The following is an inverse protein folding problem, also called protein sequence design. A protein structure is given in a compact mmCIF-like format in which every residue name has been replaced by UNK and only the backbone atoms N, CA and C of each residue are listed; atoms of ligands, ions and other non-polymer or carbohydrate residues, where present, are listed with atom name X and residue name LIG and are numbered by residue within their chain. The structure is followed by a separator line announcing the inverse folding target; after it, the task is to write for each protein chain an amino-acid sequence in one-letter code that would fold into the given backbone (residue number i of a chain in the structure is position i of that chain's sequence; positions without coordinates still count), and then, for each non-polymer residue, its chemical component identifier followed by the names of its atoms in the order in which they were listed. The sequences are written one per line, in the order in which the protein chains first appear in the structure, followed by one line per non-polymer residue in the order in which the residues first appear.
data_IF_104891061079
#
_entry.id   IF_104891061079
#
_cell.length_a   1.000
_cell.length_b   1.000
_cell.length_c   1.000
_cell.angle_alpha   90.00
_cell.angle_beta   90.00
_cell.angle_gamma   90.00
#
_symmetry.space_group_name_H-M   'P 1'
#
loop_
_entity.id
_entity.type
_entity.pdbx_description
1 polymer ?
#
# COMPACT_ATOMS: atom_id res chain seq x y z
N UNK A 1 20.98 13.66 -11.40
CA UNK A 1 21.95 11.82 -11.38
C UNK A 1 22.22 11.73 -13.07
N UNK A 2 23.34 11.26 -12.68
CA UNK A 2 24.15 10.67 -14.06
C UNK A 2 23.61 9.47 -14.42
N UNK A 3 22.85 9.31 -15.61
CA UNK A 3 22.89 7.66 -15.95
C UNK A 3 24.25 7.33 -16.31
N UNK A 4 24.47 5.69 -16.43
CA UNK A 4 25.01 5.17 -16.22
C UNK A 4 25.41 4.98 -17.76
N UNK A 5 26.30 5.10 -18.27
CA UNK A 5 26.73 5.60 -19.99
C UNK A 5 26.90 3.85 -20.34
N UNK A 6 27.87 3.12 -19.40
CA UNK A 6 29.09 1.93 -19.32
C UNK A 6 29.12 1.52 -18.13
N UNK A 7 28.90 0.15 -18.27
CA UNK A 7 28.90 -0.80 -17.58
C UNK A 7 29.94 -2.26 -17.61
N UNK A 8 31.02 -2.15 -16.68
CA UNK A 8 32.28 -3.27 -17.06
C UNK A 8 31.51 -4.62 -17.47
N UNK A 9 30.23 -5.09 -17.01
CA UNK A 9 29.85 -6.54 -17.24
C UNK A 9 28.07 -6.59 -17.75
N UNK A 10 27.54 -5.33 -17.11
CA UNK A 10 26.47 -5.59 -18.24
C UNK A 10 26.44 -4.43 -19.35
N UNK A 11 25.23 -5.26 -20.32
CA UNK A 11 24.94 -4.59 -21.36
C UNK A 11 24.08 -3.45 -21.17
N UNK A 12 24.26 -1.64 -21.63
CA UNK A 12 23.38 -0.51 -21.16
C UNK A 12 22.21 -0.59 -22.18
N UNK A 13 21.39 -0.81 -22.44
CA UNK A 13 20.59 -0.44 -23.67
C UNK A 13 20.26 0.54 -23.80
N UNK A 14 20.69 0.95 -25.48
CA UNK A 14 19.85 2.09 -25.73
C UNK A 14 18.43 1.78 -25.95
N UNK A 15 17.94 3.14 -25.10
CA UNK A 15 16.44 3.25 -25.34
C UNK A 15 15.24 4.29 -26.48
N UNK A 16 14.33 3.92 -26.51
CA UNK A 16 13.52 5.13 -27.19
C UNK A 16 13.23 6.18 -26.03
N UNK A 17 13.45 7.47 -26.42
CA UNK A 17 12.72 8.83 -25.56
C UNK A 17 11.25 8.60 -25.69
N UNK A 18 10.95 9.37 -24.16
CA UNK A 18 9.49 9.39 -24.08
C UNK A 18 9.47 11.19 -23.70
N UNK A 19 9.15 11.84 -23.78
CA UNK A 19 8.78 13.10 -23.34
C UNK A 19 6.97 13.00 -22.85
N UNK A 20 6.86 13.69 -21.79
CA UNK A 20 5.77 13.87 -20.58
C UNK A 20 5.74 15.45 -20.42
N UNK A 21 4.46 15.55 -19.67
CA UNK A 21 4.80 17.03 -18.93
C UNK A 21 4.72 16.50 -17.50
N UNK A 22 5.85 17.25 -16.69
CA UNK A 22 5.71 17.38 -15.14
C UNK A 22 5.14 18.64 -14.75
N UNK A 23 4.18 19.11 -14.23
CA UNK A 23 3.28 20.51 -13.86
C UNK A 23 3.87 21.68 -14.85
N UNK A 24 3.37 20.88 -15.97
CA UNK A 24 2.91 21.77 -17.27
C UNK A 24 4.56 21.39 -18.15
N UNK A 25 5.85 21.21 -17.16
CA UNK A 25 7.13 21.30 -17.77
C UNK A 25 7.44 20.03 -18.49
N UNK A 26 7.72 20.11 -19.43
CA UNK A 26 8.39 18.63 -20.36
C UNK A 26 9.67 18.06 -19.69
N UNK A 27 9.75 16.99 -19.40
CA UNK A 27 10.18 16.05 -18.97
C UNK A 27 10.48 14.81 -20.14
N UNK A 28 11.91 14.53 -20.42
CA UNK A 28 12.52 13.44 -21.00
C UNK A 28 12.39 11.97 -19.93
N UNK A 29 11.91 10.56 -20.52
CA UNK A 29 11.86 9.50 -19.92
C UNK A 29 12.79 8.58 -20.98
N UNK A 30 12.66 7.05 -20.58
CA UNK A 30 12.91 6.29 -21.44
C UNK A 30 12.44 5.29 -21.63
N UNK A 31 12.02 4.98 -22.58
CA UNK A 31 10.94 3.52 -22.73
C UNK A 31 10.82 2.66 -21.82
N UNK A 32 10.33 2.14 -21.04
CA UNK A 32 10.58 1.10 -19.80
C UNK A 32 10.43 1.39 -18.82
N UNK A 33 11.31 2.61 -18.11
CA UNK A 33 11.41 3.34 -17.05
C UNK A 33 10.82 3.90 -16.75
N UNK A 34 10.32 3.76 -15.16
CA UNK A 34 9.24 4.16 -14.18
C UNK A 34 9.47 6.05 -14.43
N UNK A 35 8.18 6.50 -13.83
CA UNK A 35 7.65 8.17 -14.50
C UNK A 35 9.21 8.42 -12.71
N UNK A 36 8.77 7.75 -12.07
CA UNK A 36 10.10 8.34 -10.63
C UNK A 36 11.40 8.42 -11.23
N UNK A 37 11.77 7.38 -11.93
CA UNK A 37 13.72 7.87 -12.33
C UNK A 37 13.42 8.28 -13.52
N UNK A 38 12.34 9.02 -14.34
CA UNK A 38 12.33 9.90 -15.23
C UNK A 38 12.65 11.72 -14.54
N UNK A 39 11.83 11.56 -13.26
CA UNK A 39 11.63 12.56 -12.58
C UNK A 39 13.03 12.94 -11.61
N UNK A 40 13.56 12.19 -11.23
CA UNK A 40 14.84 12.27 -10.25
C UNK A 40 15.64 12.72 -11.51
N UNK A 41 15.92 11.89 -12.60
CA UNK A 41 16.79 12.26 -13.84
C UNK A 41 16.91 13.52 -14.22
N UNK A 42 15.63 13.96 -13.88
CA UNK A 42 15.25 15.52 -14.64
C UNK A 42 15.81 16.75 -13.00
N UNK A 43 15.96 15.81 -12.45
CA UNK A 43 16.14 17.08 -11.18
C UNK A 43 14.98 17.28 -10.00
N UNK A 44 13.64 16.45 -10.18
CA UNK A 44 12.96 16.00 -9.24
C UNK A 44 12.52 14.81 -8.69
N UNK A 45 13.35 15.70 -7.36
CA UNK A 45 12.94 13.93 -6.22
C UNK A 45 12.26 14.15 -5.54
N UNK A 46 11.66 15.28 -4.95
CA UNK A 46 10.25 15.32 -4.24
C UNK A 46 9.01 14.94 -4.86
N UNK A 47 7.98 13.40 -4.57
CA UNK A 47 7.11 13.00 -4.86
C UNK A 47 5.61 13.75 -4.31
N UNK A 48 5.72 14.38 -3.32
CA UNK A 48 4.73 14.83 -2.57
C UNK A 48 5.35 15.38 -1.27
N UNK A 49 3.96 15.20 -0.60
CA UNK A 49 3.94 16.34 0.76
C UNK A 49 3.74 15.61 1.93
N UNK A 50 4.01 15.17 3.22
CA UNK A 50 3.13 14.61 4.29
C UNK A 50 2.29 15.62 4.70
N UNK A 51 1.61 15.49 5.61
CA UNK A 51 0.45 15.98 6.39
C UNK A 51 1.01 17.44 7.28
N UNK A 52 2.19 17.55 7.72
CA UNK A 52 3.21 17.80 8.12
C UNK A 52 4.11 18.80 7.32
N UNK A 53 3.40 19.08 6.15
CA UNK A 53 4.67 19.63 5.07
C UNK A 53 5.76 19.15 4.44
N UNK A 54 6.33 18.34 5.00
CA UNK A 54 7.59 17.31 5.05
C UNK A 54 7.59 16.98 3.64
N UNK A 55 8.93 17.00 2.89
CA UNK A 55 8.78 16.74 1.65
C UNK A 55 8.99 15.21 1.64
N UNK A 56 8.31 14.55 0.55
CA UNK A 56 8.54 12.94 0.27
C UNK A 56 8.78 12.77 -0.77
N UNK A 57 10.05 11.50 -1.14
CA UNK A 57 10.88 11.23 -2.21
C UNK A 57 10.11 9.53 -2.36
N UNK A 58 11.08 9.07 -3.49
CA UNK A 58 11.83 7.70 -3.30
C UNK A 58 11.54 6.68 -2.31
N UNK A 59 10.85 6.58 -1.58
CA UNK A 59 11.02 5.48 -0.32
C UNK A 59 11.25 4.37 -0.43
N UNK A 60 10.15 3.29 -0.76
CA UNK A 60 10.17 1.77 -0.79
C UNK A 60 10.70 1.43 -2.15
N UNK A 61 10.55 1.87 -3.19
CA UNK A 61 10.92 2.07 -4.70
C UNK A 61 9.56 0.63 -5.31
N UNK A 62 8.70 0.26 -4.33
CA UNK A 62 7.82 -1.27 -4.94
C UNK A 62 6.75 -0.70 -5.07
N UNK A 63 6.12 -0.25 -4.43
CA UNK A 63 4.82 0.21 -4.72
C UNK A 63 3.91 0.14 -3.49
N UNK A 64 4.32 0.21 -2.54
CA UNK A 64 4.00 -0.13 -1.25
C UNK A 64 3.79 1.40 -0.50
N UNK A 65 4.77 2.03 0.13
CA UNK A 65 4.60 3.25 1.29
C UNK A 65 3.15 4.45 0.30
N UNK A 66 3.11 4.73 -0.71
CA UNK A 66 1.83 5.55 -0.82
C UNK A 66 3.56 6.90 -1.10
N UNK A 67 4.62 6.71 -0.95
CA UNK A 67 5.03 8.47 -0.94
C UNK A 67 5.67 8.49 -2.29
N UNK A 68 5.14 7.73 -3.53
CA UNK A 68 5.29 8.30 -4.79
C UNK A 68 3.86 8.79 -5.45
N UNK A 69 2.78 8.65 -4.85
CA UNK A 69 1.29 8.81 -5.36
C UNK A 69 1.49 10.35 -6.09
N UNK A 70 0.82 10.08 -7.93
CA UNK A 70 0.80 11.26 -8.40
C UNK A 70 -0.07 10.91 -9.37
N UNK A 71 -0.69 12.45 -9.95
CA UNK A 71 -1.54 12.27 -10.85
C UNK A 71 -1.15 11.88 -11.65
N UNK A 72 -1.24 10.92 -12.63
CA UNK A 72 -0.41 9.97 -13.92
C UNK A 72 -1.78 10.31 -14.98
N UNK A 73 -1.90 11.37 -15.31
CA UNK A 73 -3.18 11.57 -16.68
C UNK A 73 -4.81 11.36 -15.87
N UNK A 74 -4.73 12.01 -14.80
CA UNK A 74 -5.90 12.48 -13.81
C UNK A 74 -6.25 11.23 -13.25
N UNK A 75 -5.22 10.34 -13.00
CA UNK A 75 -5.64 8.70 -12.17
C UNK A 75 -4.26 9.31 -11.15
N UNK A 76 -4.70 8.52 -9.47
CA UNK A 76 -3.47 8.22 -8.68
C UNK A 76 -2.61 7.25 -9.29
N UNK A 77 -1.25 7.43 -9.05
CA UNK A 77 -0.58 6.07 -9.61
C UNK A 77 0.58 6.39 -9.08
N UNK A 78 1.15 5.23 -8.49
CA UNK A 78 2.90 5.44 -7.63
C UNK A 78 3.53 4.94 -8.67
N UNK A 79 4.36 6.04 -9.25
CA UNK A 79 5.05 6.67 -10.12
C UNK A 79 6.54 5.61 -9.86
N UNK A 80 6.65 4.86 -8.82
CA UNK A 80 7.75 4.19 -8.54
C UNK A 80 7.75 2.84 -9.39
N UNK A 81 6.49 2.39 -9.95
CA UNK A 81 6.18 1.24 -10.50
C UNK A 81 5.65 1.51 -11.62
N UNK A 82 4.96 2.93 -11.93
CA UNK A 82 4.28 3.37 -13.22
C UNK A 82 5.76 3.59 -14.44
N UNK A 83 5.37 2.71 -15.64
CA UNK A 83 6.58 3.25 -16.57
C UNK A 83 5.59 4.40 -17.37
N UNK A 84 6.49 5.18 -18.18
CA UNK A 84 6.63 6.32 -18.60
C UNK A 84 5.94 5.94 -19.97
N UNK A 85 5.57 5.08 -20.22
CA UNK A 85 4.99 4.71 -21.93
C UNK A 85 3.96 4.89 -21.59
N UNK A 86 3.51 5.88 -22.78
CA UNK A 86 2.53 6.52 -23.08
C UNK A 86 1.57 7.53 -22.46
N UNK A 87 2.38 7.76 -20.96
CA UNK A 87 2.04 8.98 -20.15
C UNK A 87 2.01 10.46 -20.89
N UNK A 88 0.91 10.74 -20.58
CA UNK A 88 1.14 12.35 -21.31
C UNK A 88 1.18 13.68 -20.35
N UNK A 89 0.97 13.47 -19.26
CA UNK A 89 0.95 14.45 -17.74
C UNK A 89 1.39 13.73 -16.46
N UNK A 90 2.18 14.16 -15.85
CA UNK A 90 2.20 14.05 -14.38
C UNK A 90 1.95 15.18 -13.27
N UNK A 91 1.46 15.29 -12.50
CA UNK A 91 1.00 16.23 -11.36
C UNK A 91 1.20 15.46 -9.72
N UNK A 92 1.30 16.74 -9.14
CA UNK A 92 1.51 16.51 -7.96
C UNK A 92 0.15 16.53 -7.30
N UNK A 93 -0.19 15.65 -6.51
CA UNK A 93 -1.46 15.40 -6.07
C UNK A 93 -2.15 16.42 -4.62
N UNK A 94 -2.81 17.58 -5.43
CA UNK A 94 -2.92 18.32 -4.24
C UNK A 94 -4.29 18.54 -3.67
N UNK A 95 -4.89 18.96 -2.12
CA UNK A 95 -5.38 18.66 -1.33
C UNK A 95 -6.96 18.94 -1.94
N UNK A 96 -6.85 19.76 -3.18
CA UNK A 96 -8.19 20.11 -3.73
C UNK A 96 -8.55 19.19 -5.04
N UNK A 97 -7.36 18.49 -5.32
CA UNK A 97 -8.14 17.05 -6.13
C UNK A 97 -8.60 15.93 -5.33
N UNK A 98 -8.07 16.02 -3.61
CA UNK A 98 -8.66 14.93 -3.16
C UNK A 98 -10.02 15.60 -2.41
N UNK A 99 -10.14 16.63 -1.79
CA UNK A 99 -11.00 17.59 -1.74
C UNK A 99 -12.67 17.01 -2.90
N UNK A 100 -11.69 17.36 -4.06
CA UNK A 100 -13.24 17.23 -4.78
C UNK A 100 -13.32 15.58 -5.24
N UNK A 101 -12.18 14.39 -5.16
CA UNK A 101 -12.97 13.19 -5.14
C UNK A 101 -13.63 12.88 -4.06
N UNK A 102 -13.58 12.92 -3.10
CA UNK A 102 -14.44 12.74 -1.70
C UNK A 102 -15.55 13.22 -1.79
N UNK A 103 -16.30 12.55 -3.36
CA UNK A 103 -17.71 13.17 -2.94
C UNK A 103 -17.84 11.45 -2.80
N UNK A 104 -18.60 11.95 -0.78
CA UNK A 104 -19.22 10.85 0.02
C UNK A 104 -19.82 9.61 -1.10
N UNK A 105 -19.18 8.41 -1.03
CA UNK A 105 -20.23 7.38 -1.74
C UNK A 105 -21.38 7.48 -1.22
N UNK A 106 -22.29 7.53 -2.45
CA UNK A 106 -23.91 7.19 -1.49
C UNK A 106 -23.82 6.13 -1.16
N UNK A 107 -24.45 6.29 0.24
CA UNK A 107 -24.63 4.85 0.73
C UNK A 107 -26.05 4.05 0.16
N UNK A 108 -26.19 3.38 -0.84
CA UNK A 108 -27.03 2.74 -0.93
C UNK A 108 -27.41 1.45 0.56
N UNK A 109 -28.21 1.14 0.87
CA UNK A 109 -28.35 0.25 2.01
C UNK A 109 -27.33 -1.27 2.18
N UNK A 110 -26.32 -0.38 3.29
CA UNK A 110 -24.96 -0.95 3.16
C UNK A 110 -24.91 -1.64 4.02
N UNK A 111 -24.11 -2.77 3.79
CA UNK A 111 -23.54 -3.94 5.00
C UNK A 111 -23.11 -2.99 6.21
N UNK A 112 -23.81 -3.29 7.52
CA UNK A 112 -22.66 -3.36 8.28
C UNK A 112 -22.36 -4.17 9.23
N UNK A 113 -21.58 -3.96 9.72
CA UNK A 113 -20.82 -5.53 10.38
C UNK A 113 -20.63 -4.74 12.27
N UNK A 114 -20.55 -5.71 12.79
CA UNK A 114 -20.35 -5.57 14.44
C UNK A 114 -19.35 -6.30 14.95
N UNK A 115 -18.32 -5.13 15.72
CA UNK A 115 -17.46 -6.87 16.44
C UNK A 115 -16.96 -6.06 17.69
N UNK A 116 -16.18 -6.38 18.19
CA UNK A 116 -15.96 -5.69 19.74
C UNK A 116 -14.13 -5.18 19.45
N UNK A 117 -14.12 -5.77 18.18
CA UNK A 117 -12.28 -5.51 17.61
C UNK A 117 -11.99 -5.31 16.30
N UNK A 118 -11.73 -3.73 16.12
CA UNK A 118 -11.07 -4.03 14.37
C UNK A 118 -9.71 -3.59 14.61
N UNK A 119 -9.29 -4.33 13.65
CA UNK A 119 -7.68 -4.44 13.73
C UNK A 119 -7.72 -4.39 12.30
N UNK A 120 -6.68 -2.86 11.88
CA UNK A 120 -6.19 -2.90 10.60
C UNK A 120 -4.96 -2.93 10.31
N UNK A 121 -4.64 -3.83 9.43
CA UNK A 121 -3.59 -4.72 8.54
C UNK A 121 -3.37 -6.41 9.23
N UNK A 122 -3.11 -7.42 8.26
CA UNK A 122 -3.44 -8.70 8.53
C UNK A 122 -1.93 -9.41 7.99
N UNK A 123 -0.74 -7.69 8.91
CA UNK A 123 0.45 -8.27 9.01
C UNK A 123 0.99 -8.89 10.07
N UNK A 124 2.06 -9.05 10.42
CA UNK A 124 2.40 -10.19 11.53
C UNK A 124 1.99 -9.32 12.51
N UNK A 125 2.18 -8.61 13.47
CA UNK A 125 1.20 -7.55 14.40
C UNK A 125 0.07 -7.49 14.38
N UNK A 126 -0.94 -7.62 13.69
CA UNK A 126 -1.82 -7.77 13.34
C UNK A 126 -2.87 -8.95 13.18
N UNK A 127 -2.15 -10.34 12.96
CA UNK A 127 -2.68 -12.04 13.03
C UNK A 127 -1.66 -12.03 14.49
N UNK A 128 -0.83 -11.39 15.55
CA UNK A 128 -0.68 -12.09 16.68
C UNK A 128 -1.65 -11.43 17.73
N UNK A 129 -1.79 -10.28 17.33
CA UNK A 129 -3.37 -9.55 17.98
C UNK A 129 -4.25 -10.46 17.97
N UNK A 130 -4.60 -10.58 16.79
CA UNK A 130 -6.01 -11.41 16.25
C UNK A 130 -5.78 -12.73 17.36
N UNK A 131 -4.51 -13.46 16.98
CA UNK A 131 -4.56 -14.87 17.45
C UNK A 131 -4.60 -13.97 19.18
N UNK A 132 -3.91 -13.42 19.73
CA UNK A 132 -4.24 -13.20 21.10
C UNK A 132 -6.24 -13.06 21.85
N UNK A 133 -6.81 -12.10 20.96
CA UNK A 133 -7.71 -12.37 20.74
C UNK A 133 -8.86 -13.33 21.01
N UNK A 134 -8.40 -14.05 19.94
CA UNK A 134 -8.68 -15.47 20.07
C UNK A 134 -9.00 -16.57 20.77
N UNK A 135 -7.87 -16.34 21.75
CA UNK A 135 -7.54 -17.41 22.79
C UNK A 135 -8.72 -16.70 23.81
N UNK A 136 -9.01 -15.46 23.98
CA UNK A 136 -9.58 -14.83 25.04
C UNK A 136 -11.38 -15.02 24.57
N UNK A 137 -11.59 -15.33 23.45
CA UNK A 137 -12.89 -15.55 22.76
C UNK A 137 -13.57 -13.70 22.33
N UNK A 138 -12.81 -12.87 22.45
CA UNK A 138 -12.55 -11.59 22.04
C UNK A 138 -13.50 -11.42 20.49
N UNK A 139 -14.35 -11.04 20.00
CA UNK A 139 -14.81 -11.14 19.00
C UNK A 139 -13.92 -10.11 17.84
N UNK A 140 -13.51 -9.96 16.65
CA UNK A 140 -12.41 -8.97 16.34
C UNK A 140 -12.67 -9.87 15.08
N UNK A 141 -12.22 -8.74 14.28
CA UNK A 141 -12.23 -8.07 12.37
C UNK A 141 -10.84 -7.68 11.82
N UNK A 142 -10.31 -9.01 10.74
CA UNK A 142 -8.99 -7.73 10.27
C UNK A 142 -9.80 -7.13 8.71
N UNK A 143 -8.67 -5.88 8.61
CA UNK A 143 -9.07 -5.98 7.23
C UNK A 143 -7.72 -5.19 6.92
N UNK A 144 -7.60 -6.06 5.80
CA UNK A 144 -6.17 -5.75 5.08
C UNK A 144 -6.38 -5.66 3.14
N UNK A 145 -5.50 -4.77 3.11
CA UNK A 145 -5.61 -3.82 1.41
C UNK A 145 -4.80 -5.18 -0.01
N UNK A 146 -3.97 -5.93 1.13
CA UNK A 146 -3.99 -6.94 0.25
C UNK A 146 -4.64 -7.91 -0.25
N UNK A 147 -4.12 -9.12 -1.03
CA UNK A 147 -4.71 -10.03 -1.31
C UNK A 147 -4.69 -11.39 -0.75
N UNK A 148 -3.72 -11.58 0.38
CA UNK A 148 -3.14 -12.42 1.49
C UNK A 148 -2.96 -12.24 2.51
N UNK A 149 -2.90 -12.73 3.59
CA UNK A 149 -2.33 -12.65 5.15
C UNK A 149 -0.56 -12.43 5.26
N UNK A 150 -0.22 -11.80 6.09
CA UNK A 150 1.12 -11.70 6.36
C UNK A 150 2.10 -10.46 6.18
N UNK A 151 1.45 -9.51 5.32
CA UNK A 151 2.08 -8.43 5.26
C UNK A 151 3.76 -8.77 4.61
N UNK A 152 4.75 -7.90 5.59
CA UNK A 152 5.91 -7.84 4.64
C UNK A 152 6.22 -9.52 4.91
N UNK A 153 5.71 -10.54 5.95
CA UNK A 153 6.18 -12.13 5.80
C UNK A 153 6.37 -13.10 4.96
N UNK A 154 5.23 -12.16 4.11
CA UNK A 154 5.10 -12.95 2.60
C UNK A 154 6.40 -12.51 1.62
N UNK A 155 7.10 -11.65 1.92
CA UNK A 155 8.02 -11.47 1.06
C UNK A 155 9.48 -12.17 1.73
N UNK A 156 9.67 -12.70 2.61
CA UNK A 156 11.02 -13.14 3.22
C UNK A 156 10.96 -15.03 3.23
N UNK A 157 11.95 -14.60 2.11
CA UNK A 157 12.06 -16.59 1.58
C UNK A 157 13.18 -16.98 2.53
N UNK A 158 13.90 -16.39 3.43
CA UNK A 158 14.89 -16.61 4.43
C UNK A 158 14.64 -17.40 5.26
N UNK A 159 14.94 -18.56 6.28
CA UNK A 159 14.66 -18.86 7.93
C UNK A 159 14.76 -18.06 8.92
N UNK A 160 13.83 -18.12 9.82
CA UNK A 160 14.23 -17.03 11.06
C UNK A 160 14.93 -18.08 11.93
N UNK A 161 15.77 -17.00 12.77
CA UNK A 161 16.37 -17.61 13.93
C UNK A 161 16.19 -17.00 14.97
N UNK A 162 14.98 -17.89 15.51
CA UNK A 162 14.41 -17.02 17.08
C UNK A 162 15.33 -17.47 17.78
N UNK A 163 15.64 -16.89 19.03
CA UNK A 163 16.28 -16.90 19.97
C UNK A 163 15.35 -17.36 21.38
N UNK A 164 14.15 -17.26 20.91
CA UNK A 164 12.89 -17.48 22.25
C UNK A 164 13.15 -19.35 22.46
N UNK A 165 13.11 -18.97 23.96
CA UNK A 165 12.76 -20.62 24.47
C UNK A 165 11.68 -21.70 23.79
N UNK A 166 10.31 -20.70 23.31
CA UNK A 166 9.85 -21.89 22.94
C UNK A 166 9.23 -22.20 21.29
N UNK A 167 10.74 -21.73 20.82
CA UNK A 167 11.20 -22.01 19.11
C UNK A 167 10.06 -22.29 18.50
N UNK A 168 8.97 -21.29 18.53
CA UNK A 168 7.43 -21.74 18.13
C UNK A 168 7.85 -21.29 16.49
N UNK A 169 8.56 -20.36 15.88
CA UNK A 169 8.70 -19.64 15.07
C UNK A 169 10.32 -20.25 14.08
N UNK A 170 10.91 -20.50 14.37
CA UNK A 170 12.31 -20.87 14.47
C UNK A 170 12.32 -22.18 13.17
N UNK A 171 13.75 -21.73 12.62
CA UNK A 171 13.70 -22.23 11.06
C UNK A 171 12.32 -22.46 10.28
N UNK A 172 11.31 -21.39 10.36
CA UNK A 172 10.27 -21.36 9.60
C UNK A 172 10.77 -20.06 8.88
N UNK A 173 9.99 -20.02 6.94
CA UNK A 173 10.15 -18.86 6.16
C UNK A 173 9.06 -17.92 6.69
N UNK A 174 9.22 -16.76 6.34
CA UNK A 174 8.30 -15.56 6.85
C UNK A 174 6.51 -15.95 6.16
N UNK A 175 6.54 -16.43 5.17
CA UNK A 175 5.27 -16.96 4.28
C UNK A 175 4.63 -18.00 5.22
N UNK A 176 5.37 -18.92 5.90
CA UNK A 176 5.04 -20.04 6.93
C UNK A 176 4.58 -19.28 8.13
N UNK A 177 5.83 -18.80 8.77
CA UNK A 177 5.15 -17.37 9.82
C UNK A 177 3.92 -17.25 9.87
N UNK A 178 3.10 -16.11 8.83
CA UNK A 178 2.09 -15.83 8.29
C UNK A 178 1.32 -16.87 8.42
N UNK A 179 1.39 -17.73 7.86
CA UNK A 179 0.21 -18.68 7.66
C UNK A 179 0.04 -19.73 9.20
N UNK A 180 0.93 -19.44 9.97
CA UNK A 180 0.27 -20.05 11.36
C UNK A 180 -0.15 -19.30 12.08
N UNK A 181 0.31 -18.02 11.98
CA UNK A 181 -0.02 -16.48 12.73
C UNK A 181 -1.86 -16.46 12.04
N UNK A 182 -2.05 -16.66 10.98
CA UNK A 182 -3.87 -16.60 10.53
C UNK A 182 -4.45 -17.67 11.03
N UNK A 183 -3.99 -18.40 11.02
CA UNK A 183 -4.31 -19.79 11.53
C UNK A 183 -5.47 -20.72 10.58
N UNK A 184 -6.04 -21.52 11.00
CA UNK A 184 -7.17 -22.58 9.42
C UNK A 184 -8.35 -21.54 9.44
N UNK A 185 -9.09 -21.04 10.41
CA UNK A 185 -9.90 -20.28 10.65
C UNK A 185 -9.92 -18.49 10.13
N UNK A 186 -10.19 -18.38 8.95
CA UNK A 186 -9.85 -16.64 8.39
C UNK A 186 -11.14 -16.28 8.09
N UNK A 187 -12.38 -16.64 8.98
CA UNK A 187 -13.71 -16.06 9.46
C UNK A 187 -12.83 -14.70 10.20
N UNK A 188 -13.93 -13.48 9.71
CA UNK A 188 -13.64 -12.04 9.64
C UNK A 188 -12.26 -11.77 9.32
N UNK A 189 -11.47 -12.20 8.70
CA UNK A 189 -10.60 -11.37 7.70
C UNK A 189 -11.00 -10.71 6.16
N UNK A 190 -11.14 -9.75 6.00
CA UNK A 190 -11.25 -9.07 4.89
C UNK A 190 -9.90 -8.74 4.32
N UNK A 191 -9.92 -9.69 3.34
CA UNK A 191 -8.58 -9.07 2.18
C UNK A 191 -9.02 -7.97 1.27
N UNK A 192 -8.12 -7.71 0.64
CA UNK A 192 -8.43 -6.73 -0.82
C UNK A 192 -9.18 -5.80 -0.36
N UNK A 193 -9.38 -5.41 1.22
CA UNK A 193 -9.90 -4.54 1.98
C UNK A 193 -9.34 -3.09 2.04
N UNK A 194 -9.43 -1.79 1.95
CA UNK A 194 -9.19 -0.42 2.27
C UNK A 194 -9.98 -0.04 3.12
N UNK A 195 -9.47 0.68 4.48
CA UNK A 195 -10.04 1.49 5.56
C UNK A 195 -10.29 2.95 4.77
N UNK A 196 -11.18 3.39 4.45
CA UNK A 196 -11.26 4.66 4.15
C UNK A 196 -11.47 5.80 4.63
N UNK A 197 -12.27 5.70 5.97
CA UNK A 197 -12.88 6.52 6.85
C UNK A 197 -12.96 5.98 7.99
N UNK A 198 -12.74 6.68 9.45
CA UNK A 198 -13.02 6.51 10.60
C UNK A 198 -13.66 7.89 10.41
N UNK A 199 -15.41 7.19 11.40
CA UNK A 199 -16.12 8.06 11.60
C UNK A 199 -16.69 8.16 13.42
N UNK A 200 -17.16 9.22 13.56
CA UNK A 200 -17.74 9.14 15.01
C UNK A 200 -18.51 7.96 15.20
N UNK A 201 -17.91 7.57 16.63
CA UNK A 201 -18.98 6.53 17.07
C UNK A 201 -18.18 5.14 17.11
N UNK A 202 -16.73 5.25 16.28
CA UNK A 202 -16.15 4.12 15.92
C UNK A 202 -16.46 3.28 14.73
N UNK A 203 -16.92 4.18 13.97
CA UNK A 203 -17.32 3.24 12.74
C UNK A 203 -16.22 3.45 11.61
N UNK A 204 -15.68 2.38 11.19
CA UNK A 204 -14.90 2.55 9.93
C UNK A 204 -15.30 2.15 8.44
N UNK A 205 -15.24 3.15 7.80
CA UNK A 205 -15.67 3.03 6.29
C UNK A 205 -14.56 1.73 5.86
N UNK A 206 -15.01 0.71 5.21
CA UNK A 206 -14.25 -0.50 4.55
C UNK A 206 -14.71 -0.26 2.67
N UNK A 207 -13.59 -0.16 1.62
CA UNK A 207 -13.86 -0.33 0.58
C UNK A 207 -13.06 -1.89 0.14
N UNK A 208 -14.03 -2.65 -0.52
CA UNK A 208 -13.65 -3.63 -1.50
C UNK A 208 -12.81 -3.62 -2.60
N UNK A 209 -11.19 -3.48 -2.81
CA UNK A 209 -10.70 -2.92 -4.21
C UNK A 209 -11.02 -3.77 -5.29
N UNK A 210 -11.48 -5.24 -5.49
CA UNK A 210 -11.29 -5.56 -6.38
C UNK A 210 -12.92 -5.78 -6.82
N UNK A 211 -13.93 -5.28 -5.88
CA UNK A 211 -15.37 -6.03 -5.67
C UNK A 211 -16.33 -4.22 -6.12
N UNK A 212 -15.55 -3.24 -5.29
CA UNK A 212 -15.68 -2.20 -5.54
C UNK A 212 -16.83 -1.76 -4.18
N UNK A 213 -17.40 -2.81 -3.67
CA UNK A 213 -18.72 -2.99 -2.51
C UNK A 213 -17.65 -1.84 -1.09
N UNK A 214 -19.07 -1.51 -0.85
CA UNK A 214 -18.68 -0.24 0.45
C UNK A 214 -19.28 -1.03 1.63
N UNK A 215 -18.77 -1.35 2.44
CA UNK A 215 -19.86 -1.79 3.60
C UNK A 215 -19.09 -0.52 5.33
N UNK A 216 -19.56 -1.05 6.17
CA UNK A 216 -19.12 -0.61 7.68
C UNK A 216 -18.97 -1.27 8.18
N UNK A 217 -18.04 -1.04 9.38
CA UNK A 217 -17.90 -1.80 10.58
C UNK A 217 -17.70 -1.01 12.01
N UNK A 218 -18.83 -1.19 12.74
CA UNK A 218 -18.88 -0.59 13.93
C UNK A 218 -18.06 -1.35 15.21
N UNK A 219 -17.32 -0.84 15.97
CA UNK A 219 -16.49 -1.26 16.60
C UNK A 219 -16.66 -0.89 18.51
N UNK A 220 -16.01 -1.47 19.04
CA UNK A 220 -15.71 -0.69 20.15
C UNK A 220 -14.56 -0.79 20.45
N UNK A 221 -13.29 -1.04 19.68
CA UNK A 221 -11.69 -0.58 20.17
C UNK A 221 -11.62 -0.54 18.51
N UNK A 222 -10.34 0.15 18.06
CA UNK A 222 -9.88 -0.02 16.69
C UNK A 222 -7.84 -0.36 17.03
N UNK A 223 -7.57 -1.01 16.77
CA UNK A 223 -5.75 -2.09 16.49
C UNK A 223 -5.69 -1.07 14.96
N UNK A 224 -4.39 -0.34 14.94
CA UNK A 224 -3.56 -0.41 14.17
C UNK A 224 -2.16 -0.22 13.79
#
# INVERSE_FOLDING_TARGET
MSKIKKHPVLEVPVRDRVIFKYNGQEVEGEKGYTIAAALHRAGFPVHSHSLDGRERSLECGIGKCGACEMLVDGKIRRICITKVDGVKEVREVTEDFMARKVKQPVADKKKILRTTVVIIGAGPAGLAVREEFNKYGVDNIVIDNNDKTGGQFTMQTHQFFFFEKEKRFGGMRGFDIARTLAGENTDGIYLNSTVWDLLEGKRVTVKNIQTEEIFFVDADYLVV
#
